data_IF_574648821245
#
_entry.id   IF_574648821245
#
_cell.length_a   1.000
_cell.length_b   1.000
_cell.length_c   1.000
_cell.angle_alpha   90.00
_cell.angle_beta   90.00
_cell.angle_gamma   90.00
#
_symmetry.space_group_name_H-M   'P 1'
#
loop_
_entity.id
_entity.type
_entity.pdbx_description
1 polymer ?
#
# COMPACT_ATOMS: atom_id res chain seq x y z
N UNK A 1 -19.10 5.87 -8.35
CA UNK A 1 -17.26 5.75 -8.38
C UNK A 1 -16.78 3.88 -8.83
N UNK A 2 -16.07 4.14 -9.55
CA UNK A 2 -15.71 2.70 -9.71
C UNK A 2 -14.21 2.34 -9.21
N UNK A 3 -13.91 1.69 -8.31
CA UNK A 3 -12.44 1.47 -7.72
C UNK A 3 -12.27 0.48 -8.07
N UNK A 4 -10.82 0.36 -9.01
CA UNK A 4 -10.28 -0.82 -9.30
C UNK A 4 -9.14 -1.10 -8.58
N UNK A 5 -8.93 -2.53 -8.34
CA UNK A 5 -8.05 -3.10 -7.29
C UNK A 5 -6.90 -3.74 -8.08
N UNK A 6 -5.72 -3.82 -7.97
CA UNK A 6 -4.59 -4.38 -8.48
C UNK A 6 -4.04 -5.24 -7.16
N UNK A 7 -4.56 -6.64 -7.23
CA UNK A 7 -4.12 -7.54 -6.33
C UNK A 7 -3.04 -8.47 -6.99
N UNK A 8 -1.70 -8.28 -6.07
CA UNK A 8 -0.45 -9.13 -6.70
C UNK A 8 0.05 -10.58 -6.32
N UNK A 9 -0.84 -11.01 -5.18
CA UNK A 9 -0.79 -12.44 -4.80
C UNK A 9 -2.31 -12.58 -3.76
N UNK A 10 -2.56 -13.96 -4.24
CA UNK A 10 -3.56 -14.07 -3.33
C UNK A 10 -3.69 -13.96 -1.92
N UNK A 11 -2.54 -13.59 -1.40
CA UNK A 11 -2.51 -13.60 0.07
C UNK A 11 -3.03 -11.95 0.63
N UNK A 12 -2.47 -11.25 -0.17
CA UNK A 12 -2.57 -9.79 0.05
C UNK A 12 -4.23 -9.31 -0.32
N UNK A 13 -5.00 -9.92 0.35
CA UNK A 13 -6.31 -9.15 -0.32
C UNK A 13 -6.65 -7.97 -0.05
N UNK A 14 -7.61 -7.19 -0.16
CA UNK A 14 -8.25 -5.55 0.11
C UNK A 14 -8.44 -5.37 1.33
N UNK A 15 -8.63 -6.19 2.29
CA UNK A 15 -9.27 -6.17 3.61
C UNK A 15 -10.16 -4.78 3.81
N UNK A 16 -9.38 -4.27 4.00
CA UNK A 16 -10.41 -2.68 4.72
C UNK A 16 -10.99 -2.14 3.99
N UNK A 17 -10.39 -1.85 3.10
CA UNK A 17 -10.55 -1.45 1.78
C UNK A 17 -11.93 -1.91 1.44
N UNK A 18 -11.89 -3.15 0.80
CA UNK A 18 -13.23 -3.80 0.40
C UNK A 18 -14.48 -3.25 1.49
N UNK A 19 -14.51 -3.37 2.26
CA UNK A 19 -15.27 -2.43 3.40
C UNK A 19 -15.49 -1.17 3.45
N UNK A 20 -14.38 -0.43 3.30
CA UNK A 20 -14.79 0.81 2.64
C UNK A 20 -15.53 1.24 1.34
N UNK A 21 -15.39 0.40 0.37
CA UNK A 21 -16.32 0.63 -0.84
C UNK A 21 -17.71 0.35 -0.39
N UNK A 22 -17.92 -0.64 0.20
CA UNK A 22 -19.27 -1.09 1.10
C UNK A 22 -19.64 0.05 1.59
N UNK A 23 -19.33 0.87 2.53
CA UNK A 23 -19.46 1.56 3.39
C UNK A 23 -19.83 2.53 2.60
N UNK A 24 -19.16 2.98 1.51
CA UNK A 24 -19.67 3.88 0.45
C UNK A 24 -20.57 4.12 -0.58
N UNK A 25 -20.70 3.01 -0.91
CA UNK A 25 -21.53 2.53 -1.66
C UNK A 25 -20.72 2.09 -2.91
N UNK A 26 -19.59 1.92 -3.43
CA UNK A 26 -18.92 2.58 -4.46
C UNK A 26 -18.66 0.40 -5.14
N UNK A 27 -18.43 0.84 -6.05
CA UNK A 27 -18.26 -0.17 -7.28
C UNK A 27 -16.56 -0.66 -7.00
N UNK A 28 -16.43 -1.98 -6.85
CA UNK A 28 -15.05 -2.15 -6.60
C UNK A 28 -14.91 -3.61 -7.47
N UNK A 29 -13.94 -3.50 -8.76
CA UNK A 29 -13.59 -4.34 -9.28
C UNK A 29 -11.82 -5.00 -9.09
N UNK A 30 -11.73 -6.44 -8.40
CA UNK A 30 -10.23 -6.65 -8.44
C UNK A 30 -9.43 -7.43 -9.34
N UNK A 31 -8.51 -7.01 -9.95
CA UNK A 31 -7.54 -7.39 -11.04
C UNK A 31 -6.43 -8.05 -10.42
N UNK A 32 -6.29 -9.08 -11.44
CA UNK A 32 -4.96 -9.85 -10.96
C UNK A 32 -3.58 -9.98 -12.22
N UNK A 33 -3.24 -8.92 -12.42
CA UNK A 33 -1.99 -8.62 -13.07
C UNK A 33 -1.10 -9.40 -13.40
N UNK A 34 -0.67 -10.13 -12.38
CA UNK A 34 0.41 -10.95 -12.16
C UNK A 34 -0.21 -12.65 -12.72
N UNK A 35 -1.93 -12.87 -12.44
CA UNK A 35 -1.71 -14.18 -13.17
C UNK A 35 -2.56 -13.92 -15.09
N UNK A 36 -2.87 -12.80 -15.49
CA UNK A 36 -3.96 -12.76 -16.33
C UNK A 36 -3.21 -12.57 -17.11
N UNK A 37 -2.37 -11.00 -16.86
CA UNK A 37 -1.64 -10.08 -17.60
C UNK A 37 -2.78 -8.87 -17.95
N UNK A 38 -4.13 -9.16 -17.28
CA UNK A 38 -5.47 -7.98 -17.82
C UNK A 38 -5.28 -6.74 -16.74
N UNK A 39 -5.60 -5.61 -17.08
CA UNK A 39 -5.30 -4.38 -16.09
C UNK A 39 -6.92 -3.52 -16.99
N UNK A 40 -7.07 -2.95 -16.00
CA UNK A 40 -8.01 -1.95 -16.23
C UNK A 40 -7.87 -0.47 -17.13
N UNK A 41 -8.33 -0.15 -18.13
CA UNK A 41 -8.28 1.26 -18.44
C UNK A 41 -8.15 2.70 -17.46
N UNK A 42 -8.03 3.33 -18.01
CA UNK A 42 -7.65 4.83 -17.41
C UNK A 42 -9.20 5.06 -17.58
N UNK A 43 -9.70 4.84 -18.65
CA UNK A 43 -11.32 5.47 -18.54
C UNK A 43 -12.00 4.82 -17.70
N UNK A 44 -12.09 3.56 -17.53
CA UNK A 44 -12.80 2.23 -17.01
C UNK A 44 -12.61 2.87 -15.35
N UNK A 45 -11.48 3.57 -15.15
CA UNK A 45 -11.00 3.85 -13.56
C UNK A 45 -11.47 5.28 -13.32
N UNK A 46 -12.04 5.10 -11.94
CA UNK A 46 -12.74 6.66 -11.66
C UNK A 46 -11.20 6.68 -9.85
N UNK A 47 -11.09 5.39 -9.56
CA UNK A 47 -10.08 5.20 -8.41
C UNK A 47 -8.91 4.30 -8.59
N UNK A 48 -7.70 4.27 -8.51
CA UNK A 48 -7.03 2.53 -8.61
C UNK A 48 -6.35 2.58 -7.04
N UNK A 49 -6.72 1.48 -6.81
CA UNK A 49 -5.77 1.18 -5.57
C UNK A 49 -4.96 0.16 -6.13
N UNK A 50 -3.62 0.20 -5.46
CA UNK A 50 -2.73 -0.66 -5.47
C UNK A 50 -2.29 -1.58 -4.87
N UNK A 51 -2.29 -3.15 -4.39
CA UNK A 51 -1.67 -3.68 -3.24
C UNK A 51 -0.19 -3.97 -3.54
N UNK A 52 0.43 -4.59 -2.43
CA UNK A 52 1.38 -5.08 -2.25
C UNK A 52 1.38 -6.19 -2.98
N UNK A 53 2.61 -7.07 -2.72
CA UNK A 53 2.75 -8.24 -3.33
C UNK A 53 4.82 -8.61 -3.26
N UNK A 54 4.89 -9.71 -3.68
CA UNK A 54 6.31 -10.38 -3.64
C UNK A 54 7.48 -9.70 -4.77
N UNK A 55 6.83 -9.11 -5.59
CA UNK A 55 7.68 -8.77 -6.72
C UNK A 55 8.31 -7.43 -6.63
N UNK A 56 9.61 -6.88 -7.23
CA UNK A 56 10.13 -5.17 -7.07
C UNK A 56 9.38 -4.57 -8.32
N UNK A 57 9.48 -3.47 -8.16
CA UNK A 57 9.25 -2.77 -9.25
C UNK A 57 10.05 -2.35 -10.32
N UNK A 58 11.46 -3.03 -10.17
CA UNK A 58 12.38 -3.18 -10.58
C UNK A 58 12.57 -4.58 -11.73
N UNK A 59 11.39 -5.31 -11.18
CA UNK A 59 11.44 -6.77 -12.06
C UNK A 59 11.37 -6.39 -13.93
N UNK A 60 11.59 -7.18 -14.44
CA UNK A 60 11.47 -6.90 -16.01
C UNK A 60 10.52 -8.06 -16.22
N UNK A 61 9.20 -7.40 -16.25
CA UNK A 61 7.98 -7.98 -16.29
C UNK A 61 6.86 -7.25 -17.01
N UNK A 62 6.48 -7.59 -18.35
CA UNK A 62 5.46 -6.84 -19.15
C UNK A 62 4.28 -6.37 -18.58
N UNK A 63 3.73 -6.82 -17.58
CA UNK A 63 2.63 -6.10 -17.05
C UNK A 63 3.13 -5.47 -16.24
N UNK A 64 4.14 -5.51 -15.25
CA UNK A 64 4.64 -4.10 -14.16
C UNK A 64 5.06 -2.79 -15.11
N UNK A 65 5.55 -3.42 -16.20
CA UNK A 65 5.42 -1.97 -17.08
C UNK A 65 3.98 -1.66 -17.40
N UNK A 66 2.96 -2.33 -17.76
CA UNK A 66 2.01 -1.62 -18.41
C UNK A 66 1.11 -1.15 -16.88
N UNK A 67 1.37 -1.50 -16.28
CA UNK A 67 0.43 -1.26 -14.30
C UNK A 67 1.20 0.41 -14.17
N UNK A 68 2.89 0.38 -14.52
CA UNK A 68 3.48 1.75 -14.66
C UNK A 68 2.66 2.92 -15.45
N UNK A 69 2.46 2.49 -17.03
CA UNK A 69 1.74 3.15 -18.28
C UNK A 69 0.05 3.52 -17.51
N UNK A 70 -0.21 2.74 -16.78
CA UNK A 70 -1.58 2.94 -16.39
C UNK A 70 -1.92 4.18 -15.20
N UNK A 71 -0.68 3.65 -14.48
CA UNK A 71 -0.47 4.85 -12.63
C UNK A 71 -0.24 6.37 -13.62
N UNK A 72 0.46 6.31 -14.73
CA UNK A 72 1.19 7.56 -15.33
C UNK A 72 -0.38 7.90 -16.06
N UNK A 73 -0.98 7.83 -16.59
CA UNK A 73 -2.55 7.99 -17.38
C UNK A 73 -3.20 8.32 -16.29
N UNK A 74 -3.55 7.63 -15.10
CA UNK A 74 -4.09 8.33 -14.26
C UNK A 74 -3.71 9.49 -13.39
N UNK A 75 -2.73 9.56 -12.91
CA UNK A 75 -1.93 10.91 -12.71
C UNK A 75 -2.62 11.93 -13.52
N UNK A 76 -1.54 12.02 -14.17
CA UNK A 76 -2.11 12.73 -15.63
C UNK A 76 -3.90 12.96 -15.75
N UNK A 77 -4.24 12.48 -15.39
CA UNK A 77 -5.82 12.66 -15.08
C UNK A 77 -6.47 12.98 -14.02
N UNK A 78 -5.29 13.10 -13.04
CA UNK A 78 -5.97 13.68 -11.28
C UNK A 78 -6.65 12.82 -11.43
N UNK A 79 -6.88 11.50 -11.01
CA UNK A 79 -7.38 10.58 -10.68
C UNK A 79 -6.88 9.54 -9.70
N UNK A 80 -7.36 9.38 -8.36
CA UNK A 80 -6.75 9.57 -7.26
C UNK A 80 -6.15 7.92 -7.15
N UNK A 81 -5.21 7.97 -6.83
CA UNK A 81 -4.68 6.51 -7.00
C UNK A 81 -4.06 5.94 -4.82
N UNK A 82 -4.00 5.29 -4.63
CA UNK A 82 -3.56 4.66 -3.22
C UNK A 82 -2.94 3.30 -3.47
N UNK A 83 -1.35 3.07 -3.00
CA UNK A 83 -0.25 2.50 -3.05
C UNK A 83 -0.02 1.28 -1.41
N UNK A 84 -0.15 0.21 -1.37
CA UNK A 84 0.45 -0.47 -0.61
C UNK A 84 1.47 -1.08 -0.64
N UNK A 85 2.61 -0.73 0.18
CA UNK A 85 4.11 -1.57 -0.09
C UNK A 85 4.66 -2.01 -1.43
N UNK A 86 4.87 -2.75 -2.43
CA UNK A 86 4.96 -2.67 -3.91
C UNK A 86 4.16 -1.42 -4.33
N UNK A 87 2.63 -1.37 -3.96
CA UNK A 87 1.95 -0.52 -4.66
C UNK A 87 2.29 1.05 -4.55
N UNK A 88 3.07 1.67 -3.46
CA UNK A 88 3.61 2.95 -2.98
C UNK A 88 5.10 2.87 -3.93
N UNK A 89 5.44 2.07 -4.20
CA UNK A 89 7.26 1.49 -4.93
C UNK A 89 6.64 1.98 -6.33
N UNK A 90 5.63 1.29 -6.97
CA UNK A 90 5.09 1.82 -7.71
C UNK A 90 5.12 3.02 -8.10
N UNK A 91 3.65 3.69 -7.59
CA UNK A 91 3.56 5.23 -8.02
C UNK A 91 5.45 5.92 -8.14
N UNK A 92 5.99 5.71 -6.65
CA UNK A 92 7.04 6.52 -6.95
C UNK A 92 8.12 6.10 -8.05
N UNK A 93 8.29 5.09 -8.53
CA UNK A 93 8.83 4.77 -9.67
C UNK A 93 8.11 5.03 -10.74
N UNK A 94 6.71 5.81 -11.08
CA UNK A 94 6.15 6.05 -12.09
C UNK A 94 6.66 7.75 -12.57
N UNK A 95 6.72 7.97 -10.94
CA UNK A 95 7.00 9.30 -10.96
C UNK A 95 8.66 9.77 -11.38
N UNK A 96 9.27 8.97 -11.18
CA UNK A 96 11.07 9.28 -11.72
C UNK A 96 11.87 8.73 -10.90
N UNK A 97 11.08 8.31 -9.66
CA UNK A 97 11.85 8.13 -8.37
C UNK A 97 12.38 6.77 -7.99
N UNK A 98 13.64 6.78 -7.53
CA UNK A 98 14.07 4.82 -7.29
C UNK A 98 13.44 4.72 -5.73
N UNK A 99 13.55 3.07 -6.10
CA UNK A 99 13.15 2.13 -5.21
C UNK A 99 14.34 1.13 -5.40
N UNK A 100 14.58 0.60 -4.62
CA UNK A 100 15.81 -0.04 -3.91
C UNK A 100 16.06 -0.50 -2.43
N UNK A 101 16.62 -1.59 -2.37
CA UNK A 101 16.71 -2.18 -1.01
C UNK A 101 16.51 -1.08 0.11
N UNK A 102 16.01 -1.54 1.21
CA UNK A 102 15.91 -0.79 2.44
C UNK A 102 16.95 -1.05 3.39
N UNK A 103 17.84 -0.38 3.68
CA UNK A 103 18.85 -0.21 5.04
C UNK A 103 18.33 -1.17 5.87
N UNK A 104 17.14 -1.82 6.43
CA UNK A 104 16.17 -2.96 7.48
C UNK A 104 15.35 -3.83 6.51
N UNK A 105 15.21 -4.63 7.21
CA UNK A 105 14.48 -5.62 6.54
C UNK A 105 13.02 -5.19 7.88
N UNK A 106 11.66 -5.17 7.70
CA UNK A 106 10.76 -4.64 8.48
C UNK A 106 9.64 -5.70 8.49
N UNK A 107 9.40 -6.81 9.03
CA UNK A 107 8.26 -7.61 9.38
C UNK A 107 7.70 -8.29 10.17
N UNK A 108 6.43 -7.67 10.33
CA UNK A 108 5.60 -7.56 12.16
C UNK A 108 5.13 -6.82 12.12
N UNK A 109 4.31 -6.28 13.60
CA UNK A 109 4.03 -4.75 14.00
C UNK A 109 5.13 -4.12 14.39
N UNK A 110 5.32 -2.86 14.07
CA UNK A 110 5.59 -1.72 14.80
C UNK A 110 5.32 -0.39 14.88
N UNK A 111 5.21 0.90 15.28
CA UNK A 111 4.97 1.96 15.14
C UNK A 111 5.04 2.61 14.02
N UNK A 112 4.46 3.20 13.15
CA UNK A 112 5.05 4.49 12.57
C UNK A 112 4.47 6.05 13.24
N UNK A 113 5.40 6.83 12.75
CA UNK A 113 4.82 8.04 13.48
C UNK A 113 4.54 9.26 11.96
N UNK A 114 3.43 9.95 12.39
CA UNK A 114 2.85 10.85 11.17
C UNK A 114 3.60 12.16 11.16
N UNK A 115 4.28 12.54 9.84
CA UNK A 115 4.92 13.61 9.97
C UNK A 115 4.38 14.79 9.10
N UNK A 116 3.26 14.75 8.42
CA UNK A 116 2.81 15.76 7.75
C UNK A 116 1.31 16.26 8.42
N UNK A 117 0.51 16.93 8.10
CA UNK A 117 -1.02 17.34 8.64
C UNK A 117 -0.97 17.50 7.17
N UNK A 118 -0.96 17.69 6.19
CA UNK A 118 -1.76 17.37 4.78
C UNK A 118 -3.18 16.76 4.74
N UNK A 119 -3.22 15.37 5.46
CA UNK A 119 -4.71 14.97 6.04
C UNK A 119 -5.16 15.22 7.19
N UNK A 120 -6.27 15.62 7.38
CA UNK A 120 -6.67 15.80 8.58
C UNK A 120 -7.08 14.86 9.58
N UNK A 121 -6.89 14.60 10.66
CA UNK A 121 -7.40 13.72 11.70
C UNK A 121 -6.89 12.15 11.85
N UNK A 122 -5.65 12.49 11.21
CA UNK A 122 -4.84 11.14 11.30
C UNK A 122 -4.35 11.30 12.59
N UNK A 123 -4.04 9.92 13.30
CA UNK A 123 -3.44 9.60 14.66
C UNK A 123 -1.88 9.87 14.67
N UNK A 124 -0.94 10.39 15.37
CA UNK A 124 0.47 11.27 15.53
C UNK A 124 1.10 9.61 15.14
N UNK A 125 0.84 8.67 15.44
CA UNK A 125 1.27 7.29 15.66
C UNK A 125 0.54 6.02 15.55
N UNK A 126 1.05 5.23 14.73
CA UNK A 126 -0.37 3.85 14.37
C UNK A 126 0.87 2.80 14.83
N UNK A 127 0.11 1.64 15.45
CA UNK A 127 0.45 0.00 15.39
C UNK A 127 0.30 -0.52 13.52
N UNK A 128 1.41 -0.74 12.96
CA UNK A 128 0.84 -1.34 11.91
C UNK A 128 1.35 -2.49 11.49
N UNK A 129 0.97 -3.23 10.70
CA UNK A 129 1.62 -4.02 9.57
C UNK A 129 3.25 -4.03 8.97
N UNK A 130 4.12 -3.87 9.03
CA UNK A 130 5.38 -4.15 8.15
C UNK A 130 6.01 -5.52 7.18
N UNK A 131 5.85 -5.69 6.26
CA UNK A 131 6.22 -6.74 5.18
C UNK A 131 7.33 -6.58 4.20
N UNK A 132 8.27 -5.97 4.10
CA UNK A 132 9.03 -5.10 3.21
C UNK A 132 10.54 -5.22 3.51
N UNK A 133 11.06 -5.31 2.51
CA UNK A 133 12.99 -5.27 2.79
C UNK A 133 13.46 -4.39 1.18
N UNK A 134 12.68 -3.54 0.63
CA UNK A 134 12.97 -2.39 -0.10
C UNK A 134 12.20 -0.99 0.28
N UNK A 135 12.58 -0.10 -0.57
CA UNK A 135 12.35 1.27 0.01
C UNK A 135 12.14 1.76 -1.29
N UNK A 136 11.34 3.17 -1.19
CA UNK A 136 10.87 4.05 -2.10
C UNK A 136 11.67 5.49 -1.60
N UNK A 137 12.43 6.53 -2.84
CA UNK A 137 12.46 7.64 -2.52
C UNK A 137 11.51 8.78 -2.48
N UNK A 138 10.98 9.59 -1.83
CA UNK A 138 9.69 10.67 -1.44
C UNK A 138 9.70 11.76 -2.74
N UNK A 139 9.05 11.23 -3.92
CA UNK A 139 8.98 12.01 -4.70
C UNK A 139 8.71 13.70 -4.33
N UNK A 140 9.67 14.66 -5.39
CA UNK A 140 9.57 16.27 -4.92
C UNK A 140 8.05 16.84 -4.82
N UNK A 141 7.14 16.20 -5.70
CA UNK A 141 6.05 16.77 -5.29
C UNK A 141 4.99 16.35 -4.35
N UNK A 142 5.62 15.13 -3.42
CA UNK A 142 4.80 15.07 -2.35
C UNK A 142 5.51 15.33 -1.00
N UNK A 143 4.75 15.14 0.04
CA UNK A 143 5.06 15.45 1.04
C UNK A 143 5.41 13.94 1.87
N UNK A 144 6.29 14.06 3.01
CA UNK A 144 6.77 12.76 3.76
C UNK A 144 5.53 12.87 4.88
N UNK A 145 4.30 11.26 4.86
CA UNK A 145 3.28 11.22 5.61
C UNK A 145 3.40 10.39 6.79
N UNK A 146 4.72 9.55 6.65
CA UNK A 146 4.81 8.69 7.31
C UNK A 146 6.01 8.11 7.51
N UNK A 147 6.87 7.85 9.07
CA UNK A 147 7.63 7.42 8.89
C UNK A 147 8.23 6.29 10.18
N UNK A 148 9.46 5.54 10.26
CA UNK A 148 9.41 4.75 11.11
C UNK A 148 10.93 4.78 12.24
N UNK A 149 11.14 3.85 13.53
CA UNK A 149 12.44 4.39 13.41
C UNK A 149 13.53 3.65 12.68
N UNK A 150 13.04 2.84 11.77
CA UNK A 150 13.98 1.90 11.04
C UNK A 150 13.91 2.43 9.70
N UNK A 151 13.18 3.06 9.33
CA UNK A 151 12.75 4.05 7.83
C UNK A 151 12.66 4.81 7.87
N UNK A 152 12.96 6.33 7.43
CA UNK A 152 12.39 7.46 6.98
C UNK A 152 11.26 7.49 6.24
N UNK A 153 11.52 7.23 5.28
CA UNK A 153 10.32 7.05 3.84
C UNK A 153 9.24 5.60 4.15
N UNK A 154 8.48 5.69 5.08
CA UNK A 154 6.92 5.14 5.09
C UNK A 154 6.09 5.19 4.44
N UNK A 155 5.95 6.88 4.38
CA UNK A 155 5.02 7.00 3.38
C UNK A 155 4.79 8.46 3.19
N UNK A 156 3.79 8.61 1.70
CA UNK A 156 4.00 9.89 1.40
C UNK A 156 2.35 10.35 0.37
N UNK A 157 2.19 11.39 0.41
CA UNK A 157 1.01 12.01 0.31
C UNK A 157 1.07 13.01 -0.52
N UNK A 158 0.44 13.04 -2.20
CA UNK A 158 0.45 13.79 -3.29
C UNK A 158 -1.02 14.24 -3.02
N UNK A 159 -1.35 15.67 -2.66
CA UNK A 159 -2.64 16.21 -2.15
C UNK A 159 -3.99 15.86 -3.08
N UNK A 160 -4.72 14.85 -2.74
CA UNK A 160 -5.75 14.68 -3.29
C UNK A 160 -5.47 13.78 -4.91
N UNK A 161 -4.14 13.58 -5.20
CA UNK A 161 -3.78 12.72 -6.08
C UNK A 161 -3.29 11.47 -5.83
N UNK A 162 -2.22 10.99 -4.92
CA UNK A 162 -1.81 9.90 -4.37
C UNK A 162 -1.16 9.74 -2.71
N UNK A 163 -1.61 8.64 -2.63
CA UNK A 163 -1.31 7.99 -1.14
C UNK A 163 -0.43 7.17 -1.23
N UNK A 164 0.78 7.08 -0.88
CA UNK A 164 1.66 5.59 -0.61
C UNK A 164 2.06 5.38 0.11
N UNK A 165 2.17 4.09 0.70
CA UNK A 165 2.68 3.36 2.16
C UNK A 165 3.52 2.55 1.83
N UNK A 166 4.57 2.46 2.84
CA UNK A 166 5.08 0.97 2.87
C UNK A 166 4.82 0.01 3.50
N UNK A 167 4.31 0.34 4.34
CA UNK A 167 3.66 -0.49 5.59
C UNK A 167 1.96 -0.68 4.94
N UNK A 168 1.22 -1.83 5.88
CA UNK A 168 0.04 -2.14 6.04
C UNK A 168 -0.70 -1.76 6.92
N UNK A 169 -1.82 -0.79 6.08
CA UNK A 169 -3.04 -0.51 7.13
C UNK A 169 -4.53 -1.34 6.92
N UNK A 170 -4.81 -1.80 5.73
CA UNK A 170 -5.83 -2.34 5.15
C UNK A 170 -5.78 -4.15 5.36
N UNK A 171 -4.45 -4.79 5.90
CA UNK A 171 -5.01 -6.29 6.43
C UNK A 171 -6.03 -6.15 7.59
N UNK A 172 -7.20 -6.94 7.20
CA UNK A 172 -7.93 -7.25 8.81
C UNK A 172 -7.27 -8.67 8.63
N UNK A 173 -7.33 -9.09 10.19
CA UNK A 173 -7.18 -10.60 10.54
C UNK A 173 -7.37 -11.59 9.91
N UNK A 174 -7.94 -12.44 8.94
CA UNK A 174 -7.87 -13.08 7.73
C UNK A 174 -6.76 -12.84 7.01
N UNK A 175 -6.75 -11.85 6.62
CA UNK A 175 -5.60 -11.32 5.46
C UNK A 175 -4.22 -11.61 6.27
N UNK A 176 -4.08 -11.13 7.24
CA UNK A 176 -2.85 -11.28 8.75
C UNK A 176 -2.39 -12.68 8.35
N UNK A 177 -3.55 -13.77 8.88
CA UNK A 177 -3.56 -14.93 8.41
C UNK A 177 -2.91 -15.41 7.12
N UNK A 178 -3.60 -15.00 6.59
CA UNK A 178 -3.21 -15.87 4.92
C UNK A 178 -1.59 -15.43 4.68
N UNK A 179 -1.38 -13.89 4.90
CA UNK A 179 0.27 -13.71 4.91
C UNK A 179 0.86 -14.50 5.21
N UNK A 180 0.71 -14.81 6.91
CA UNK A 180 1.54 -15.00 7.73
C UNK A 180 1.72 -17.03 7.14
N UNK A 181 0.75 -17.64 7.23
CA UNK A 181 0.57 -18.95 6.41
C UNK A 181 1.28 -19.24 5.24
N UNK A 182 0.87 -18.15 4.33
CA UNK A 182 1.69 -18.25 3.08
C UNK A 182 3.25 -18.18 2.74
N UNK A 183 3.76 -16.84 3.69
CA UNK A 183 5.00 -16.16 3.47
C UNK A 183 5.56 -15.99 4.95
N UNK A 184 4.93 -16.54 5.92
CA UNK A 184 5.53 -16.65 7.36
C UNK A 184 7.47 -16.84 7.47
N UNK A 185 8.01 -17.53 6.73
CA UNK A 185 9.27 -17.68 6.37
C UNK A 185 10.20 -16.08 5.59
N UNK A 186 9.32 -15.26 5.72
CA UNK A 186 9.61 -13.99 5.19
C UNK A 186 10.28 -12.95 6.24
N UNK A 187 9.83 -13.43 7.79
CA UNK A 187 10.14 -12.84 9.18
C UNK A 187 11.24 -13.08 9.33
N UNK A 188 12.16 -14.02 8.57
CA UNK A 188 13.44 -14.30 8.93
C UNK A 188 14.50 -13.07 8.73
N UNK A 189 15.06 -12.19 9.45
CA UNK A 189 16.06 -11.76 9.41
C UNK A 189 15.68 -9.85 9.89
N UNK A 190 14.29 -9.52 9.43
CA UNK A 190 13.71 -8.59 10.44
C UNK A 190 14.06 -8.10 11.33
N UNK A 191 14.52 -7.16 11.69
CA UNK A 191 14.59 -6.29 12.57
C UNK A 191 13.50 -5.98 13.61
N UNK A 192 12.79 -6.17 13.43
CA UNK A 192 11.36 -6.46 14.22
C UNK A 192 11.67 -7.87 15.01
N UNK A 193 12.42 -8.91 14.67
CA UNK A 193 12.54 -9.93 15.73
C UNK A 193 11.00 -10.94 15.75
N UNK A 194 9.94 -10.37 14.86
CA UNK A 194 9.13 -10.96 15.57
C UNK A 194 8.70 -12.48 14.96
N UNK A 195 8.50 -13.44 15.76
CA UNK A 195 7.85 -15.13 15.07
C UNK A 195 6.53 -14.48 13.68
N UNK A 196 6.06 -15.36 13.30
CA UNK A 196 4.60 -15.95 12.77
C UNK A 196 3.86 -16.03 13.91
N UNK A 197 4.09 -16.74 14.69
CA UNK A 197 3.65 -16.73 15.80
C UNK A 197 3.11 -15.72 16.67
N UNK A 198 4.04 -14.67 16.52
CA UNK A 198 3.97 -13.35 17.16
C UNK A 198 2.91 -12.70 16.60
N UNK A 199 3.10 -12.23 15.34
CA UNK A 199 2.48 -11.62 14.47
C UNK A 199 1.29 -12.03 14.72
N UNK A 200 0.82 -13.36 14.36
CA UNK A 200 -0.66 -14.10 14.94
C UNK A 200 -1.22 -13.42 16.17
N UNK A 201 -0.78 -13.71 16.93
CA UNK A 201 -1.25 -13.66 18.60
C UNK A 201 -1.32 -11.51 18.47
N UNK A 202 -0.51 -11.04 17.53
CA UNK A 202 -1.06 -9.32 17.96
C UNK A 202 -2.51 -8.74 17.08
N UNK A 203 -3.60 -8.52 17.84
CA UNK A 203 -4.68 -7.99 17.38
C UNK A 203 -4.98 -7.17 16.29
N UNK A 204 -5.57 -7.28 15.44
CA UNK A 204 -5.48 -6.32 14.14
C UNK A 204 -5.93 -5.04 15.17
N UNK A 205 -5.15 -3.70 15.06
CA UNK A 205 -5.80 -2.66 15.82
C UNK A 205 -6.91 -2.12 15.16
N UNK A 206 -8.13 -1.68 14.95
CA UNK A 206 -9.39 -1.33 14.94
C UNK A 206 -9.10 0.23 14.23
N UNK A 207 -8.60 0.81 15.09
CA UNK A 207 -7.90 1.90 14.31
C UNK A 207 -7.01 1.87 12.83
N UNK A 208 -6.24 1.50 12.44
CA UNK A 208 -6.12 0.97 11.57
C UNK A 208 -6.90 1.00 10.18
N UNK A 209 -8.34 0.80 10.70
CA UNK A 209 -9.41 0.52 9.45
C UNK A 209 -9.96 1.78 9.41
N UNK A 210 -10.16 2.71 10.49
CA UNK A 210 -10.87 4.18 10.47
C UNK A 210 -9.80 5.06 9.48
N UNK A 211 -8.45 4.52 9.71
CA UNK A 211 -7.51 5.45 9.28
C UNK A 211 -7.48 4.88 7.86
N UNK A 212 -7.48 3.58 7.13
CA UNK A 212 -7.52 3.46 5.92
C UNK A 212 -8.42 4.25 5.43
N UNK A 213 -9.84 4.25 5.77
CA UNK A 213 -10.83 4.97 5.50
C UNK A 213 -10.91 6.35 5.08
N UNK A 214 -10.15 6.89 6.32
CA UNK A 214 -9.66 8.85 6.25
C UNK A 214 -8.71 9.01 4.79
N UNK A 215 -7.53 8.15 5.11
CA UNK A 215 -6.75 8.29 3.84
C UNK A 215 -7.53 7.94 2.30
N UNK A 216 -8.61 6.82 2.23
CA UNK A 216 -8.95 7.11 0.75
C UNK A 216 -10.47 8.28 0.63
N UNK A 217 -11.17 8.24 1.87
CA UNK A 217 -11.65 9.68 1.96
C UNK A 217 -11.39 10.93 1.20
N UNK A 218 -10.43 11.13 1.63
CA UNK A 218 -9.03 12.21 1.42
C UNK A 218 -8.84 12.35 -0.23
N UNK A 219 -8.78 10.90 -0.20
CA UNK A 219 -8.44 10.98 -2.46
C UNK A 219 -9.52 11.03 -2.94
N UNK A 220 -10.99 11.28 -2.37
CA UNK A 220 -11.98 11.16 -3.41
C UNK A 220 -12.90 12.50 -3.22
N UNK A 221 -12.95 13.07 -1.77
CA UNK A 221 -13.42 14.22 -2.01
C UNK A 221 -13.39 15.23 -2.56
#
# INVERSE_FOLDING_TARGET
MRVNVLQHTPNEGPGAIQTWTQARGREMYVYHPYQLGHLPTADETDMLIVLGGPMSPNDDLDWIKQERALIKQLLAAHKPIFGACYGAQQIAKTLGYAVHASPVKEVGWAPVTLQSHAIPDLPATSLVLHWHQEMFEIPDEAELLYSSEGLQNQGFVIPHEAIGLQFHFEPLADNVREMVVNDGAYTAGSVLNETPQDILATPVPAENQETVFKLLDYLTD
#
